data_IF_737861023745
#
_entry.id   IF_737861023745
#
_cell.length_a   1.000
_cell.length_b   1.000
_cell.length_c   1.000
_cell.angle_alpha   90.00
_cell.angle_beta   90.00
_cell.angle_gamma   90.00
#
_symmetry.space_group_name_H-M   'P 1'
#
loop_
_entity.id
_entity.type
_entity.pdbx_description
1 polymer ?
#
# COMPACT_ATOMS: atom_id res chain seq x y z
N UNK A 1 29.24 -58.93 27.75
CA UNK A 1 29.45 -58.78 29.07
C UNK A 1 30.16 -57.25 29.17
N UNK A 2 29.08 -56.96 30.28
CA UNK A 2 29.23 -55.27 30.32
C UNK A 2 30.73 -54.84 31.51
N UNK A 3 31.07 -53.58 31.11
CA UNK A 3 31.44 -52.66 32.20
C UNK A 3 31.77 -51.13 31.97
N UNK A 4 30.23 -50.43 32.15
CA UNK A 4 30.88 -49.28 32.06
C UNK A 4 31.16 -48.57 33.26
N UNK A 5 32.08 -47.44 33.36
CA UNK A 5 32.51 -47.45 34.81
C UNK A 5 33.32 -45.70 34.07
N UNK A 6 32.90 -44.67 34.79
CA UNK A 6 33.61 -43.26 35.01
C UNK A 6 33.14 -42.41 34.65
N UNK A 7 32.23 -41.68 35.39
CA UNK A 7 31.67 -40.66 35.54
C UNK A 7 32.28 -40.02 36.32
N UNK A 8 32.43 -38.22 35.91
CA UNK A 8 33.16 -37.22 36.79
C UNK A 8 32.36 -36.02 36.25
N UNK A 9 31.73 -35.99 37.60
CA UNK A 9 30.61 -34.52 37.62
C UNK A 9 31.60 -33.36 37.75
N UNK A 10 31.57 -32.34 36.78
CA UNK A 10 31.79 -31.32 37.20
C UNK A 10 30.79 -30.22 37.12
N UNK A 11 30.17 -30.15 38.51
CA UNK A 11 29.40 -28.77 38.93
C UNK A 11 30.20 -27.09 38.15
N UNK A 12 29.47 -26.75 37.03
CA UNK A 12 29.97 -25.07 36.81
C UNK A 12 28.79 -24.19 37.13
N UNK A 13 28.72 -23.70 38.41
CA UNK A 13 27.30 -22.39 38.58
C UNK A 13 27.79 -21.31 37.79
N UNK A 14 27.46 -20.85 36.91
CA UNK A 14 27.70 -19.52 36.13
C UNK A 14 26.11 -18.77 36.94
N UNK A 15 26.93 -18.12 37.59
CA UNK A 15 25.52 -16.46 37.61
C UNK A 15 25.89 -15.29 36.83
N UNK A 16 24.76 -15.56 35.67
CA UNK A 16 24.87 -14.55 34.99
C UNK A 16 23.95 -12.90 35.53
N UNK A 17 24.72 -12.18 36.33
CA UNK A 17 24.48 -10.91 36.51
C UNK A 17 23.92 -10.09 35.50
N UNK A 18 23.23 -10.11 34.60
CA UNK A 18 22.48 -8.92 33.55
C UNK A 18 22.84 -7.73 34.45
N UNK A 19 23.52 -6.83 33.96
CA UNK A 19 23.03 -5.45 33.80
C UNK A 19 22.55 -4.81 32.90
N UNK A 20 21.26 -4.72 32.83
CA UNK A 20 20.38 -3.39 31.92
C UNK A 20 20.72 -2.18 31.74
N UNK A 21 21.77 -1.91 30.80
CA UNK A 21 21.47 -0.65 30.67
C UNK A 21 20.43 0.20 29.82
N UNK A 22 19.76 0.53 30.79
CA UNK A 22 18.67 1.33 30.22
C UNK A 22 18.92 2.74 28.89
N UNK A 23 19.25 2.42 28.13
CA UNK A 23 19.37 3.97 27.01
C UNK A 23 18.05 4.30 26.92
N UNK A 24 18.27 5.59 27.57
CA UNK A 24 16.87 6.26 27.14
C UNK A 24 16.91 6.61 25.84
N UNK A 25 16.22 5.97 24.71
CA UNK A 25 16.41 6.55 23.21
C UNK A 25 14.81 6.79 23.23
N UNK A 26 14.74 7.89 22.57
CA UNK A 26 13.90 8.91 22.10
C UNK A 26 12.97 8.29 21.18
N UNK A 27 12.09 8.28 22.23
CA UNK A 27 10.28 7.33 21.80
C UNK A 27 9.90 8.64 20.97
N UNK A 28 10.07 7.88 19.29
CA UNK A 28 9.73 8.93 18.41
C UNK A 28 8.11 7.94 18.64
N UNK A 29 7.03 8.79 19.58
CA UNK A 29 5.49 8.03 18.92
C UNK A 29 5.67 7.87 17.23
N UNK A 30 6.23 6.62 17.47
CA UNK A 30 5.36 5.88 15.82
C UNK A 30 3.59 5.67 16.29
N UNK A 31 3.06 6.92 15.92
CA UNK A 31 1.10 6.62 15.88
C UNK A 31 1.10 5.68 14.76
N UNK A 32 0.71 4.39 15.24
CA UNK A 32 0.66 3.41 14.54
C UNK A 32 -0.61 3.78 13.38
N UNK A 33 -0.03 3.95 12.15
CA UNK A 33 -0.62 4.18 11.04
C UNK A 33 -1.98 3.07 10.93
N UNK A 34 -2.55 3.49 11.10
CA UNK A 34 -3.93 2.14 11.03
C UNK A 34 -4.42 2.25 9.54
N UNK A 35 -4.20 1.26 8.79
CA UNK A 35 -4.73 1.33 7.51
C UNK A 35 -6.35 0.87 7.96
N UNK A 36 -7.13 1.98 7.69
CA UNK A 36 -8.27 1.42 7.48
C UNK A 36 -9.17 1.95 6.20
N UNK A 37 -8.35 2.86 5.15
CA UNK A 37 -8.85 3.14 4.24
C UNK A 37 -9.50 2.38 3.45
N UNK A 38 -10.13 1.30 3.74
CA UNK A 38 -10.92 0.11 3.05
C UNK A 38 -12.36 0.75 2.57
N UNK A 39 -13.12 1.12 1.62
CA UNK A 39 -13.90 1.97 1.05
C UNK A 39 -14.20 3.58 1.01
N UNK A 40 -15.37 4.12 0.65
CA UNK A 40 -15.52 5.25 0.33
C UNK A 40 -14.48 6.30 1.37
N UNK A 41 -14.03 7.54 1.28
CA UNK A 41 -13.28 8.12 2.03
C UNK A 41 -14.53 9.04 2.21
N UNK A 42 -14.70 10.46 3.04
CA UNK A 42 -15.20 10.89 3.50
C UNK A 42 -15.70 12.30 2.34
N UNK A 43 -14.74 12.51 1.76
CA UNK A 43 -14.28 13.39 0.52
C UNK A 43 -13.66 12.79 -0.46
N UNK A 44 -13.93 12.08 -1.37
CA UNK A 44 -13.51 11.71 -2.08
C UNK A 44 -13.51 13.19 -3.68
N UNK A 45 -12.34 13.07 -3.70
CA UNK A 45 -12.05 13.77 -5.43
C UNK A 45 -12.19 13.28 -6.51
N UNK A 46 -11.95 12.38 -6.76
CA UNK A 46 -12.56 11.05 -8.40
C UNK A 46 -11.99 10.36 -7.93
N UNK A 47 -11.84 9.37 -8.85
CA UNK A 47 -11.68 7.66 -9.18
C UNK A 47 -10.67 7.49 -9.63
N UNK A 48 -9.76 6.73 -9.94
CA UNK A 48 -8.99 6.13 -10.94
C UNK A 48 -8.60 4.89 -10.48
N UNK A 49 -8.79 3.71 -11.78
CA UNK A 49 -8.42 2.14 -11.72
C UNK A 49 -7.16 2.50 -12.04
N UNK A 50 -6.14 1.44 -11.64
CA UNK A 50 -4.58 1.09 -11.76
C UNK A 50 -4.39 -0.31 -12.55
N UNK A 51 -4.20 -0.67 -13.77
CA UNK A 51 -3.57 -1.69 -14.21
C UNK A 51 -2.57 -1.96 -14.15
N UNK A 52 -1.80 -3.42 -13.82
CA UNK A 52 -0.38 -3.45 -13.70
C UNK A 52 -0.34 -4.98 -13.81
N UNK A 53 1.20 -5.30 -14.03
CA UNK A 53 1.53 -6.87 -14.49
C UNK A 53 2.29 -7.29 -12.92
N UNK A 54 2.55 -6.43 -12.25
CA UNK A 54 3.49 -6.80 -11.50
C UNK A 54 2.74 -6.00 -9.74
N UNK A 55 2.16 -4.83 -9.65
CA UNK A 55 1.52 -4.33 -8.48
C UNK A 55 0.17 -5.22 -8.48
N UNK A 56 0.27 -6.18 -7.50
CA UNK A 56 -0.85 -7.18 -7.36
C UNK A 56 -2.00 -6.46 -5.83
N UNK A 57 -1.65 -6.01 -5.35
CA UNK A 57 -1.79 -5.78 -3.96
C UNK A 57 -2.49 -3.60 -4.30
N UNK A 58 -3.33 -3.82 -3.12
CA UNK A 58 -3.80 -2.39 -3.14
C UNK A 58 -2.41 -1.41 -2.01
N UNK A 59 -2.11 -2.11 -1.51
CA UNK A 59 -0.82 -1.78 -0.46
C UNK A 59 0.41 -1.31 -1.64
N UNK A 60 0.52 -2.08 -2.27
CA UNK A 60 1.68 -1.50 -3.15
C UNK A 60 1.34 -0.06 -3.87
N UNK A 61 0.07 0.48 -3.98
CA UNK A 61 -0.45 1.68 -4.07
C UNK A 61 -0.82 2.74 -2.78
N UNK A 62 -1.67 2.55 -2.05
CA UNK A 62 -2.38 3.14 -0.89
C UNK A 62 -1.23 3.44 -0.06
N UNK A 63 0.02 2.93 0.15
CA UNK A 63 0.91 3.44 1.52
C UNK A 63 2.45 4.35 0.59
N UNK A 64 1.92 4.67 -0.71
CA UNK A 64 2.76 5.87 -1.37
C UNK A 64 2.57 7.25 -1.14
N UNK A 65 3.65 8.27 -0.74
CA UNK A 65 3.64 9.30 -1.28
C UNK A 65 3.29 9.39 -2.58
N UNK A 66 2.12 10.01 -3.06
CA UNK A 66 1.54 10.54 -4.85
C UNK A 66 2.13 12.04 -4.08
N UNK A 67 2.26 12.61 -5.55
CA UNK A 67 1.88 14.12 -6.03
C UNK A 67 1.17 15.23 -5.06
N UNK A 68 1.66 16.30 -5.11
CA UNK A 68 0.66 17.11 -4.14
C UNK A 68 0.29 16.44 -2.75
N UNK A 69 0.87 15.34 -2.45
CA UNK A 69 0.33 14.26 -0.83
C UNK A 69 -1.17 13.66 -1.28
N UNK A 70 -1.58 13.53 -2.24
CA UNK A 70 -2.89 13.01 -2.57
C UNK A 70 -2.76 11.26 -2.36
N UNK A 71 -4.13 11.00 -1.64
CA UNK A 71 -4.28 9.75 -1.13
C UNK A 71 -4.95 8.85 -1.52
N UNK A 72 -4.36 7.28 -1.31
CA UNK A 72 -5.37 6.56 -1.89
C UNK A 72 -6.67 5.70 -1.31
N UNK A 73 -7.52 5.22 -1.19
CA UNK A 73 -8.15 4.17 -0.44
C UNK A 73 -9.36 3.76 -1.51
N UNK A 74 -8.68 2.32 -0.93
CA UNK A 74 -9.28 1.28 -2.20
C UNK A 74 -10.65 1.18 -1.89
N UNK A 75 -11.15 1.09 -3.50
CA UNK A 75 -12.42 0.68 -3.59
C UNK A 75 -12.67 -0.10 -4.22
N UNK A 76 -12.04 -1.28 -5.25
CA UNK A 76 -12.30 -2.53 -5.68
C UNK A 76 -11.22 -3.31 -5.95
N UNK A 77 -10.58 -4.07 -5.42
CA UNK A 77 -9.10 -4.88 -5.22
C UNK A 77 -9.88 -6.64 -6.02
N UNK A 78 -9.52 -7.09 -7.15
CA UNK A 78 -10.30 -7.96 -7.35
C UNK A 78 -9.87 -9.48 -6.89
N UNK A 79 -10.43 -9.93 -6.74
CA UNK A 79 -10.22 -11.31 -5.91
C UNK A 79 -9.62 -12.52 -6.21
N UNK A 80 -8.14 -13.02 -5.38
CA UNK A 80 -7.36 -13.41 -5.57
C UNK A 80 -7.89 -14.73 -6.41
N UNK A 81 -8.53 -15.33 -6.01
CA UNK A 81 -9.28 -16.73 -7.04
C UNK A 81 -9.53 -16.75 -8.32
N UNK A 82 -9.48 -15.40 -8.56
CA UNK A 82 -10.29 -14.33 -10.04
C UNK A 82 -8.83 -14.24 -10.80
N UNK A 83 -8.02 -13.64 -10.49
CA UNK A 83 -6.64 -13.87 -10.68
C UNK A 83 -5.68 -14.39 -11.01
N UNK A 84 -5.78 -15.30 -10.03
CA UNK A 84 -4.98 -16.88 -10.48
C UNK A 84 -5.47 -17.69 -11.63
N UNK A 85 -6.81 -17.79 -11.80
CA UNK A 85 -7.32 -18.01 -12.95
C UNK A 85 -6.83 -17.36 -14.26
N UNK A 86 -7.12 -15.99 -13.89
CA UNK A 86 -6.61 -15.39 -15.18
C UNK A 86 -5.06 -15.16 -15.64
N UNK A 87 -4.14 -15.64 -14.54
CA UNK A 87 -2.57 -15.81 -14.91
C UNK A 87 -2.74 -16.97 -15.54
N UNK A 88 -3.15 -17.54 -15.26
CA UNK A 88 -3.09 -19.55 -15.42
C UNK A 88 -3.14 -19.44 -16.97
N UNK A 89 -4.04 -19.00 -17.49
CA UNK A 89 -4.91 -18.78 -19.29
C UNK A 89 -4.51 -17.82 -19.71
N UNK A 90 -3.53 -16.59 -19.32
CA UNK A 90 -3.44 -15.16 -20.14
C UNK A 90 -1.99 -15.00 -19.69
N UNK A 91 -1.09 -14.88 -20.83
CA UNK A 91 0.65 -14.62 -20.11
C UNK A 91 -0.04 -12.80 -20.38
N UNK A 92 -0.67 -12.26 -20.65
CA UNK A 92 -0.93 -11.25 -20.78
C UNK A 92 -1.68 -10.35 -19.97
N UNK A 93 -2.08 -11.18 -18.95
CA UNK A 93 -3.08 -10.42 -17.93
C UNK A 93 -2.24 -9.34 -16.91
N UNK A 94 -3.56 -8.66 -16.62
CA UNK A 94 -2.74 -7.21 -15.67
C UNK A 94 -3.74 -7.19 -14.56
N UNK A 95 -3.37 -7.27 -13.51
CA UNK A 95 -4.27 -6.93 -12.27
C UNK A 95 -4.76 -5.31 -12.04
N UNK A 96 -6.08 -5.28 -11.72
CA UNK A 96 -6.77 -4.15 -11.75
C UNK A 96 -7.58 -4.10 -10.60
N UNK A 97 -6.72 -2.60 -10.31
CA UNK A 97 -7.13 -2.20 -8.81
C UNK A 97 -7.86 -0.56 -8.75
N UNK A 98 -9.05 -0.15 -8.26
CA UNK A 98 -9.09 1.19 -8.39
C UNK A 98 -9.43 1.19 -6.87
N UNK A 99 -9.12 2.83 -7.02
CA UNK A 99 -8.93 3.84 -6.07
C UNK A 99 -9.89 4.90 -5.78
N UNK A 100 -10.37 5.51 -4.27
CA UNK A 100 -10.97 6.87 -4.49
C UNK A 100 -9.66 7.47 -4.32
N UNK A 101 -9.47 8.65 -4.67
CA UNK A 101 -8.69 9.74 -4.47
C UNK A 101 -9.09 10.72 -3.54
N UNK A 102 -8.26 11.05 -2.48
CA UNK A 102 -8.63 11.88 -1.53
C UNK A 102 -7.24 13.03 -1.11
N UNK A 103 -7.65 13.97 -0.58
CA UNK A 103 -6.97 14.94 0.23
C UNK A 103 -6.92 14.51 2.25
N UNK A 104 -6.12 14.46 2.90
CA UNK A 104 -6.08 14.04 4.19
C UNK A 104 -6.80 15.82 4.76
N UNK A 105 -7.43 16.06 6.13
CA UNK A 105 -8.14 16.92 6.29
C UNK A 105 -7.56 17.98 6.70
N UNK A 106 -7.42 19.68 5.71
CA UNK A 106 -6.36 20.54 5.67
C UNK A 106 -5.27 20.51 5.25
N UNK A 107 -5.40 19.07 4.26
CA UNK A 107 -4.05 19.43 3.17
C UNK A 107 -4.14 20.53 2.16
N UNK A 108 -3.38 21.88 2.06
CA UNK A 108 -3.75 22.64 1.52
C UNK A 108 -2.46 22.02 0.04
N UNK A 109 -1.47 21.93 0.12
CA UNK A 109 -0.55 21.27 -0.94
C UNK A 109 -1.77 20.49 -1.90
N UNK A 110 -2.45 19.45 -1.17
CA UNK A 110 -3.22 18.41 -2.24
C UNK A 110 -4.32 19.55 -2.55
N UNK A 111 -5.18 19.91 -1.65
CA UNK A 111 -6.26 20.64 -2.15
C UNK A 111 -6.30 21.28 -3.60
N UNK A 112 -4.84 22.32 -3.15
CA UNK A 112 -4.25 23.36 -4.80
C UNK A 112 -4.11 22.47 -5.45
N UNK A 113 -3.15 21.04 -5.38
CA UNK A 113 -2.59 20.29 -6.55
C UNK A 113 -3.88 19.66 -7.32
N UNK A 114 -5.37 19.17 -6.64
CA UNK A 114 -6.43 18.54 -7.36
C UNK A 114 -7.37 20.06 -8.04
N UNK A 115 -7.49 20.73 -6.96
CA UNK A 115 -7.71 22.16 -7.81
C UNK A 115 -7.27 22.45 -9.18
N UNK A 116 -6.10 22.59 -8.95
CA UNK A 116 -5.45 23.04 -10.43
C UNK A 116 -5.65 22.27 -11.69
N UNK A 117 -5.63 20.78 -11.16
CA UNK A 117 -5.75 19.59 -12.42
C UNK A 117 -7.32 19.35 -12.80
N UNK A 118 -7.82 19.89 -11.94
CA UNK A 118 -9.50 19.50 -11.64
C UNK A 118 -9.90 18.60 -12.96
N UNK A 119 -9.73 20.02 -14.09
CA UNK A 119 -10.13 19.27 -15.61
C UNK A 119 -9.39 18.42 -16.48
N UNK A 120 -8.37 18.39 -15.86
CA UNK A 120 -6.94 17.24 -16.70
C UNK A 120 -6.35 16.31 -15.28
N UNK A 121 -7.30 15.51 -15.55
CA UNK A 121 -6.95 14.18 -14.71
C UNK A 121 -6.52 13.15 -15.05
N UNK A 122 -5.95 13.19 -16.46
CA UNK A 122 -5.24 12.74 -17.16
C UNK A 122 -3.69 12.78 -16.78
N UNK A 123 -3.37 14.24 -16.61
CA UNK A 123 -2.22 14.46 -16.09
C UNK A 123 -1.89 14.55 -14.70
N UNK A 124 -3.08 14.10 -13.53
CA UNK A 124 -2.76 13.40 -12.44
C UNK A 124 -2.39 11.86 -12.31
N UNK A 125 -3.48 11.24 -13.06
CA UNK A 125 -3.16 10.00 -13.67
C UNK A 125 -1.74 9.80 -13.92
N UNK A 126 -1.16 10.48 -15.48
CA UNK A 126 0.47 10.23 -15.67
C UNK A 126 1.22 10.48 -14.50
N UNK A 127 1.02 11.44 -13.80
CA UNK A 127 2.23 11.76 -12.34
C UNK A 127 1.90 10.84 -11.37
N UNK A 128 0.62 10.12 -10.95
CA UNK A 128 0.81 8.88 -10.69
C UNK A 128 1.68 7.34 -11.23
N UNK A 129 1.29 7.24 -12.51
CA UNK A 129 2.20 6.55 -13.29
C UNK A 129 3.49 6.59 -13.18
N UNK A 130 4.08 7.79 -12.91
CA UNK A 130 5.69 8.07 -12.84
C UNK A 130 6.48 7.73 -11.00
N UNK A 131 4.79 8.39 -10.34
CA UNK A 131 5.74 7.93 -8.63
C UNK A 131 5.16 6.54 -8.32
N UNK A 132 4.39 5.95 -8.40
CA UNK A 132 4.45 4.54 -8.46
C UNK A 132 5.67 3.97 -9.11
N UNK A 133 5.87 3.52 -10.52
CA UNK A 133 6.90 3.42 -11.37
C UNK A 133 8.10 3.30 -10.72
N UNK A 134 8.41 4.58 -10.46
CA UNK A 134 9.59 5.29 -9.31
C UNK A 134 9.84 4.39 -7.96
N UNK A 135 8.65 4.41 -7.24
CA UNK A 135 8.94 4.19 -6.01
C UNK A 135 8.59 2.18 -6.07
N UNK A 136 8.20 2.15 -6.70
CA UNK A 136 7.98 0.02 -7.08
C UNK A 136 8.50 -0.43 -7.80
N UNK A 137 8.26 0.23 -9.10
CA UNK A 137 8.87 -0.47 -10.05
C UNK A 137 7.79 -1.45 -10.93
N UNK A 138 6.80 -1.12 -10.73
CA UNK A 138 5.91 -1.94 -10.99
C UNK A 138 4.85 -1.10 -12.76
N UNK A 139 5.53 -0.26 -12.67
CA UNK A 139 5.17 0.29 -14.01
C UNK A 139 3.73 0.00 -14.08
N UNK A 140 2.42 0.68 -13.39
CA UNK A 140 1.13 0.81 -13.39
C UNK A 140 0.87 1.73 -14.80
N UNK A 141 -0.77 1.51 -15.04
CA UNK A 141 -1.00 2.62 -15.49
C UNK A 141 -2.21 2.72 -15.41
N UNK A 142 -2.55 4.17 -14.76
CA UNK A 142 -3.53 4.74 -14.40
C UNK A 142 -4.81 5.11 -15.54
N UNK A 143 -5.81 5.47 -15.07
CA UNK A 143 -6.90 5.70 -15.34
C UNK A 143 -7.88 6.66 -14.50
N UNK A 144 -8.22 8.00 -14.68
CA UNK A 144 -8.99 8.80 -13.66
C UNK A 144 -9.76 9.40 -14.54
N UNK A 145 -11.37 8.99 -13.59
CA UNK A 145 -12.40 9.98 -13.99
C UNK A 145 -13.44 10.29 -12.58
N UNK A 146 -13.65 11.21 -13.36
CA UNK A 146 -15.02 12.39 -12.65
C UNK A 146 -15.67 11.11 -11.55
N UNK A 147 -16.44 11.90 -10.14
CA UNK A 147 -16.83 11.24 -9.45
C UNK A 147 -18.54 10.78 -10.16
N UNK A 148 -19.22 11.36 -10.61
CA UNK A 148 -20.09 11.35 -11.32
C UNK A 148 -20.03 9.84 -12.48
N UNK A 149 -19.11 9.56 -12.93
CA UNK A 149 -18.82 8.91 -14.26
C UNK A 149 -17.82 7.62 -13.75
N UNK A 150 -17.87 7.77 -12.38
CA UNK A 150 -17.31 6.33 -11.63
C UNK A 150 -18.64 5.80 -11.11
N UNK A 151 -18.63 3.97 -11.66
CA UNK A 151 -19.64 3.08 -10.98
C UNK A 151 -19.31 2.84 -9.27
N UNK A 152 -19.84 1.94 -8.40
CA UNK A 152 -19.71 1.25 -7.25
C UNK A 152 -18.36 0.84 -6.79
N UNK A 153 -17.71 0.44 -8.28
CA UNK A 153 -16.13 -0.33 -8.19
C UNK A 153 -15.32 0.97 -8.72
N UNK A 154 -15.53 2.29 -8.31
CA UNK A 154 -14.30 2.91 -9.21
C UNK A 154 -14.31 2.81 -10.60
N UNK A 155 -14.90 2.33 -11.56
CA UNK A 155 -14.41 1.84 -12.92
C UNK A 155 -15.68 3.25 -13.60
N UNK A 156 -14.74 3.37 -14.86
CA UNK A 156 -16.15 4.45 -15.89
C UNK A 156 -17.27 3.29 -16.36
N UNK A 157 -18.49 4.49 -15.88
CA UNK A 157 -19.91 4.14 -16.23
C UNK A 157 -19.93 4.51 -17.87
N UNK A 158 -19.70 2.88 -18.29
CA UNK A 158 -19.62 3.31 -20.21
C UNK A 158 -20.91 4.31 -20.44
#
# INVERSE_FOLDING_TARGET
MRIINGSIFAALLAAIILSTVVRAGVTVETVPYVNTDVGKPSRPLFACSAESRRCMYDDDFTSLPLKGNMQLSTCHHDSWPKQLGRWIFNRHHKFINSFWVYCNHKDVECDTYAAYHRDRLDVIAADMDREVTEQTHCKPTFRCYELKDADEKCFSKN
#
